data_IF_589190561732
#
_entry.id   IF_589190561732
#
_cell.length_a   1.000
_cell.length_b   1.000
_cell.length_c   1.000
_cell.angle_alpha   90.00
_cell.angle_beta   90.00
_cell.angle_gamma   90.00
#
_symmetry.space_group_name_H-M   'P 1'
#
loop_
_entity.id
_entity.type
_entity.pdbx_description
1 polymer ?
#
# COMPACT_ATOMS: atom_id res chain seq x y z
N UNK A 1 -10.50 7.92 2.95
CA UNK A 1 -9.69 7.05 3.55
C UNK A 1 -11.01 5.39 3.62
N UNK A 2 -10.48 4.67 2.51
CA UNK A 2 -11.11 3.63 2.52
C UNK A 2 -10.39 2.31 2.78
N UNK A 3 -11.39 1.35 3.65
CA UNK A 3 -10.98 0.04 3.95
C UNK A 3 -11.23 -1.03 3.02
N UNK A 4 -10.24 -2.02 2.86
CA UNK A 4 -10.46 -3.52 2.30
C UNK A 4 -9.86 -4.81 2.98
N UNK A 5 -10.49 -5.70 3.29
CA UNK A 5 -10.18 -7.22 3.84
C UNK A 5 -8.64 -7.58 2.88
N UNK A 6 -8.18 -8.21 4.09
CA UNK A 6 -6.85 -8.86 3.70
C UNK A 6 -7.58 -9.87 2.52
N UNK A 7 -7.98 -10.17 2.36
CA UNK A 7 -8.65 -11.48 1.22
C UNK A 7 -8.90 -10.68 -0.23
N UNK A 8 -9.87 -9.64 -0.18
CA UNK A 8 -9.87 -8.50 -1.14
C UNK A 8 -8.29 -7.86 -1.76
N UNK A 9 -7.38 -7.66 -0.94
CA UNK A 9 -6.33 -7.04 -1.06
C UNK A 9 -5.38 -7.58 -1.77
N UNK A 10 -5.70 -9.09 -1.18
CA UNK A 10 -5.26 -10.39 -1.69
C UNK A 10 -5.35 -10.85 -3.54
N UNK A 11 -6.58 -11.05 -3.85
CA UNK A 11 -7.11 -11.07 -5.31
C UNK A 11 -7.23 -9.96 -6.14
N UNK A 12 -7.06 -8.21 -5.29
CA UNK A 12 -7.46 -7.14 -6.32
C UNK A 12 -6.35 -6.35 -5.74
N UNK A 13 -4.88 -7.08 -5.90
CA UNK A 13 -3.54 -6.36 -6.09
C UNK A 13 -3.05 -4.65 -6.68
N UNK A 14 -3.91 -5.44 -8.05
CA UNK A 14 -3.51 -3.90 -8.67
C UNK A 14 -4.51 -3.05 -8.43
N UNK A 15 -6.18 -3.42 -7.94
CA UNK A 15 -6.84 -2.00 -7.41
C UNK A 15 -6.44 -1.65 -6.38
N UNK A 16 -5.85 -2.51 -5.40
CA UNK A 16 -5.49 -2.05 -3.80
C UNK A 16 -4.10 -0.90 -4.42
N UNK A 17 -3.48 -0.96 -5.12
CA UNK A 17 -2.25 -0.36 -5.67
C UNK A 17 -3.08 1.39 -6.36
N UNK A 18 -3.85 1.51 -7.25
CA UNK A 18 -4.57 2.42 -7.95
C UNK A 18 -5.52 3.39 -6.91
N UNK A 19 -5.74 2.31 -5.80
CA UNK A 19 -6.87 2.99 -4.71
C UNK A 19 -6.03 3.53 -3.78
N UNK A 20 -4.75 3.12 -3.42
CA UNK A 20 -3.44 3.75 -2.62
C UNK A 20 -2.96 4.92 -3.24
N UNK A 21 -2.62 4.97 -4.48
CA UNK A 21 -2.30 5.71 -4.83
C UNK A 21 -3.27 7.41 -4.93
N UNK A 22 -4.45 7.26 -5.10
CA UNK A 22 -5.58 8.44 -4.86
C UNK A 22 -5.39 8.96 -3.61
N UNK A 23 -5.68 7.48 -2.31
CA UNK A 23 -5.66 7.99 -1.36
C UNK A 23 -5.37 6.56 -0.07
N UNK A 24 -5.26 7.07 0.80
CA UNK A 24 -4.56 6.03 1.48
C UNK A 24 -5.74 4.95 2.18
N UNK A 25 -5.78 3.77 2.02
CA UNK A 25 -6.32 2.42 1.95
C UNK A 25 -5.94 1.45 3.36
N UNK A 26 -6.90 1.17 4.25
CA UNK A 26 -6.33 0.32 4.97
C UNK A 26 -6.60 -0.73 4.56
N UNK A 27 -6.00 -1.85 5.03
CA UNK A 27 -6.15 -2.89 5.41
C UNK A 27 -6.61 -3.68 6.09
N UNK A 28 -7.86 -4.68 6.63
CA UNK A 28 -8.39 -5.05 7.87
C UNK A 28 -8.32 -6.71 7.43
N UNK A 29 -7.81 -7.67 8.26
CA UNK A 29 -7.65 -8.96 8.88
C UNK A 29 -8.96 -9.09 10.09
N UNK A 30 -9.60 -10.10 9.52
CA UNK A 30 -10.96 -10.48 10.56
C UNK A 30 -11.36 -8.85 10.98
N UNK A 31 -11.58 -7.91 10.57
CA UNK A 31 -12.52 -6.93 10.84
C UNK A 31 -11.45 -5.93 11.61
N UNK A 32 -10.31 -6.30 12.00
CA UNK A 32 -9.07 -5.32 12.66
C UNK A 32 -8.27 -4.78 11.49
N UNK A 33 -7.90 -3.75 11.62
CA UNK A 33 -6.43 -2.74 10.95
C UNK A 33 -5.45 -3.17 10.74
N UNK A 34 -4.83 -3.89 9.99
CA UNK A 34 -3.60 -4.84 10.37
C UNK A 34 -2.44 -3.43 9.43
N UNK A 35 -3.10 -3.39 8.30
CA UNK A 35 -1.47 -2.37 7.81
C UNK A 35 -2.36 -1.27 6.89
N UNK A 36 -1.48 -0.13 6.49
CA UNK A 36 -2.20 1.33 5.67
C UNK A 36 -1.14 1.20 4.59
N UNK A 37 -1.99 1.07 3.01
CA UNK A 37 -0.94 1.41 1.99
C UNK A 37 -1.22 2.36 1.73
N UNK A 38 -0.56 3.25 1.01
CA UNK A 38 -0.06 4.80 0.39
C UNK A 38 0.75 5.01 -0.40
N UNK A 39 0.41 5.83 -1.43
CA UNK A 39 1.71 5.88 -2.47
C UNK A 39 3.47 6.43 -1.61
N UNK A 40 3.96 6.37 -2.70
CA UNK A 40 5.43 6.54 -2.33
C UNK A 40 5.59 7.88 -1.80
N UNK A 41 5.24 8.56 -2.32
CA UNK A 41 4.94 10.28 -2.50
C UNK A 41 4.47 10.43 -1.52
N UNK A 42 3.42 10.27 -0.77
CA UNK A 42 2.58 10.24 0.34
C UNK A 42 3.30 9.86 1.53
N UNK A 43 4.14 8.50 1.61
CA UNK A 43 4.93 8.07 2.47
C UNK A 43 6.07 8.83 3.13
N UNK A 44 6.66 9.53 1.68
CA UNK A 44 7.97 10.59 2.32
C UNK A 44 7.48 11.63 2.81
N UNK A 45 6.39 12.12 2.12
CA UNK A 45 5.84 13.54 3.26
C UNK A 45 5.38 13.26 4.34
N UNK A 46 5.06 12.33 4.67
CA UNK A 46 4.62 11.91 6.28
C UNK A 46 5.68 11.55 7.14
N UNK A 47 6.75 10.93 6.18
CA UNK A 47 8.04 10.38 7.08
C UNK A 47 9.34 11.41 6.97
N UNK A 48 9.25 11.84 5.93
CA UNK A 48 10.59 12.69 5.08
C UNK A 48 11.61 12.15 5.20
N UNK A 49 11.39 11.00 4.49
CA UNK A 49 12.18 9.61 4.39
C UNK A 49 12.35 9.15 2.73
N UNK A 50 13.21 9.61 2.21
CA UNK A 50 12.84 9.40 0.78
C UNK A 50 13.33 7.74 0.73
N UNK A 51 11.95 7.26 -0.76
CA UNK A 51 12.39 5.99 -0.87
C UNK A 51 13.27 5.37 -1.84
N UNK A 52 14.37 5.15 -1.78
CA UNK A 52 14.88 4.78 -2.61
C UNK A 52 14.60 3.45 -3.07
N UNK A 53 14.50 2.86 -4.63
CA UNK A 53 14.49 1.79 -5.57
C UNK A 53 15.43 0.78 -4.50
N UNK A 54 14.35 -0.44 -4.28
CA UNK A 54 15.24 -1.37 -3.61
C UNK A 54 15.99 -1.79 -5.28
N UNK A 55 16.71 -2.23 -5.26
CA UNK A 55 18.25 -2.42 -6.39
C UNK A 55 18.15 -3.66 -5.92
N UNK A 56 16.88 -4.74 -6.76
CA UNK A 56 16.87 -5.88 -7.19
C UNK A 56 17.52 -5.95 -8.89
N UNK A 57 18.02 -5.54 -9.01
CA UNK A 57 18.81 -5.91 -10.28
C UNK A 57 19.14 -7.56 -10.34
N UNK A 58 17.66 -8.03 -11.44
CA UNK A 58 18.07 -9.38 -11.76
C UNK A 58 17.43 -10.63 -10.67
N UNK A 59 15.77 -10.80 -11.50
CA UNK A 59 15.02 -11.93 -11.18
C UNK A 59 15.30 -11.53 -12.89
N UNK A 60 15.77 -12.84 -13.69
CA UNK A 60 15.73 -13.79 -14.54
C UNK A 60 14.29 -13.99 -15.42
#
# INVERSE_FOLDING_TARGET
MTALSARDAKYNFGRLIDLARAEPVVVEKHGRPVVVVLSVEEYERLTGNKVAPSRLEGEE
#
